data_IF_219173971044
#
_entry.id   IF_219173971044
#
_cell.length_a   1.000
_cell.length_b   1.000
_cell.length_c   1.000
_cell.angle_alpha   90.00
_cell.angle_beta   90.00
_cell.angle_gamma   90.00
#
_symmetry.space_group_name_H-M   'P 1'
#
loop_
_entity.id
_entity.type
_entity.pdbx_description
1 polymer ?
#
# COMPACT_ATOMS: atom_id res chain seq x y z
N UNK A 1 -2.82 -10.27 -20.28
CA UNK A 1 -2.25 -10.23 -18.78
C UNK A 1 -1.00 -9.28 -18.53
N UNK A 2 -0.06 -9.61 -19.22
CA UNK A 2 1.42 -8.78 -19.27
C UNK A 2 1.59 -7.62 -18.62
N UNK A 3 0.52 -6.69 -18.99
CA UNK A 3 0.20 -4.95 -18.46
C UNK A 3 -0.89 -4.91 -17.84
N UNK A 4 -1.78 -5.87 -16.98
CA UNK A 4 -2.68 -5.96 -15.83
C UNK A 4 -3.66 -5.64 -16.24
N UNK A 5 -4.18 -6.41 -17.69
CA UNK A 5 -5.63 -6.80 -17.91
C UNK A 5 -6.26 -8.04 -17.89
N UNK A 6 -7.45 -8.54 -17.87
CA UNK A 6 -7.57 -9.83 -18.33
C UNK A 6 -7.44 -10.67 -17.50
N UNK A 7 -7.37 -10.24 -15.54
CA UNK A 7 -7.50 -11.18 -14.46
C UNK A 7 -8.27 -9.87 -13.70
N UNK A 8 -9.74 -10.57 -13.24
CA UNK A 8 -10.62 -10.01 -12.27
C UNK A 8 -9.91 -10.35 -10.70
N UNK A 9 -9.65 -9.66 -9.65
CA UNK A 9 -9.90 -9.99 -8.05
C UNK A 9 -10.46 -8.84 -7.21
N UNK A 10 -10.73 -9.08 -6.20
CA UNK A 10 -11.15 -8.50 -5.45
C UNK A 10 -10.19 -7.59 -4.62
N UNK A 11 -10.78 -6.03 -4.02
CA UNK A 11 -9.72 -5.62 -3.11
C UNK A 11 -9.59 -6.79 -1.87
N UNK A 12 -9.69 -7.38 -1.34
CA UNK A 12 -8.87 -8.47 -0.42
C UNK A 12 -8.20 -9.57 -0.95
N UNK A 13 -8.21 -9.91 -2.02
CA UNK A 13 -7.59 -10.86 -2.99
C UNK A 13 -5.96 -10.12 -3.04
N UNK A 14 -6.52 -8.68 -3.28
CA UNK A 14 -4.92 -8.03 -3.85
C UNK A 14 -4.30 -7.50 -2.27
N UNK A 15 -4.66 -7.06 -1.25
CA UNK A 15 -4.57 -6.66 -0.18
C UNK A 15 -3.62 -8.07 0.24
N UNK A 16 -4.12 -8.80 -0.08
CA UNK A 16 -3.61 -10.22 1.00
C UNK A 16 -2.82 -11.05 0.12
N UNK A 17 -2.45 -10.30 -0.96
CA UNK A 17 -1.32 -10.98 -1.91
C UNK A 17 -0.51 -10.23 -1.69
N UNK A 18 -0.20 -9.10 -1.56
CA UNK A 18 0.62 -8.18 -1.37
C UNK A 18 1.23 -8.45 0.04
N UNK A 19 0.48 -8.35 1.19
CA UNK A 19 0.66 -8.96 2.27
C UNK A 19 1.84 -10.42 1.90
N UNK A 20 1.17 -11.03 1.41
CA UNK A 20 2.00 -12.59 1.53
C UNK A 20 3.47 -12.43 0.82
N UNK A 21 3.73 -11.62 -0.54
CA UNK A 21 4.69 -11.19 -1.28
C UNK A 21 5.75 -10.61 -0.42
N UNK A 22 5.01 -9.59 0.54
CA UNK A 22 5.95 -8.30 0.83
C UNK A 22 6.61 -8.45 2.42
N UNK A 23 5.90 -10.14 3.67
CA UNK A 23 5.89 -10.48 4.43
C UNK A 23 7.31 -11.18 4.43
N UNK A 24 8.20 -11.57 3.78
CA UNK A 24 8.98 -12.53 3.56
C UNK A 24 8.45 -13.88 3.00
N UNK A 25 7.66 -13.61 2.05
CA UNK A 25 7.39 -14.09 0.80
C UNK A 25 5.96 -15.97 1.46
N UNK A 26 5.56 -15.03 2.96
CA UNK A 26 4.63 -16.22 3.55
C UNK A 26 3.16 -16.10 3.35
N UNK A 27 2.35 -16.59 2.86
CA UNK A 27 0.57 -16.78 2.65
C UNK A 27 0.22 -15.95 3.83
N UNK A 28 -0.47 -14.82 3.59
CA UNK A 28 -1.56 -14.16 4.54
C UNK A 28 -2.62 -14.55 4.33
N UNK A 29 -3.50 -15.54 5.23
CA UNK A 29 -5.45 -15.76 4.79
C UNK A 29 -6.04 -14.23 5.59
N UNK A 30 -6.40 -13.39 5.11
CA UNK A 30 -7.50 -12.56 5.80
C UNK A 30 -8.31 -13.17 6.29
N UNK A 31 -8.66 -12.79 7.74
CA UNK A 31 -9.33 -13.26 9.14
C UNK A 31 -9.77 -12.09 9.98
N UNK A 32 -10.93 -11.84 10.18
CA UNK A 32 -11.28 -10.55 11.24
C UNK A 32 -11.66 -11.44 12.67
N UNK A 33 -11.37 -12.55 12.75
CA UNK A 33 -11.51 -12.92 14.09
C UNK A 33 -10.25 -13.25 14.48
N UNK A 34 -10.53 -13.32 16.05
CA UNK A 34 -8.83 -13.57 16.46
C UNK A 34 -8.34 -14.83 17.11
N UNK A 35 -7.86 -15.82 16.46
CA UNK A 35 -7.24 -16.83 16.36
C UNK A 35 -6.71 -17.40 17.88
N UNK A 36 -6.93 -18.19 18.47
CA UNK A 36 -5.94 -18.62 19.60
C UNK A 36 -4.25 -19.16 19.00
N UNK A 37 -4.43 -20.11 17.91
CA UNK A 37 -3.51 -20.38 16.88
C UNK A 37 -3.72 -20.14 15.37
N UNK A 38 -2.09 -19.83 15.11
CA UNK A 38 -2.28 -19.65 13.49
C UNK A 38 -1.37 -21.16 12.76
N UNK A 39 -2.28 -21.50 11.99
CA UNK A 39 -1.51 -22.58 10.97
C UNK A 39 -0.05 -21.95 10.69
N UNK A 40 0.74 -23.35 10.39
CA UNK A 40 2.10 -23.37 10.04
C UNK A 40 2.38 -22.75 8.64
N UNK A 41 3.07 -21.46 8.64
CA UNK A 41 2.94 -20.30 7.58
C UNK A 41 3.71 -21.17 6.11
N UNK A 42 3.31 -20.73 5.28
CA UNK A 42 3.36 -21.72 3.71
C UNK A 42 3.84 -20.72 3.48
N UNK A 43 5.25 -20.76 2.91
CA UNK A 43 5.92 -19.75 1.91
C UNK A 43 5.90 -19.90 0.61
N UNK A 44 5.39 -18.77 -0.58
CA UNK A 44 5.32 -18.81 -1.70
C UNK A 44 6.32 -18.44 -2.47
N UNK A 45 7.03 -17.05 -2.20
CA UNK A 45 8.34 -16.71 -2.77
C UNK A 45 9.35 -16.73 -2.09
N UNK A 46 10.93 -16.73 -2.09
CA UNK A 46 11.57 -16.19 -1.35
C UNK A 46 11.73 -15.06 -0.04
N UNK A 47 12.10 -15.39 0.67
CA UNK A 47 12.79 -13.84 0.97
C UNK A 47 13.59 -12.87 0.61
N UNK A 48 14.05 -13.49 -0.17
CA UNK A 48 15.36 -12.59 -1.13
C UNK A 48 14.33 -12.05 -2.25
N UNK A 49 13.26 -12.63 -2.86
CA UNK A 49 12.36 -12.26 -3.83
C UNK A 49 11.66 -11.24 -3.60
N UNK A 50 11.03 -11.21 -1.66
CA UNK A 50 10.21 -10.27 -1.08
C UNK A 50 10.82 -8.99 -0.74
N UNK A 51 11.92 -9.55 -0.57
CA UNK A 51 13.31 -8.06 -0.09
C UNK A 51 13.29 -7.57 -1.49
N UNK A 52 13.34 -8.11 -2.55
CA UNK A 52 13.45 -7.55 -4.22
C UNK A 52 12.23 -6.63 -4.13
N UNK A 53 10.93 -7.09 -4.00
CA UNK A 53 9.49 -6.78 -4.54
C UNK A 53 9.69 -5.26 -3.39
N UNK A 54 10.12 -5.03 -2.17
CA UNK A 54 9.86 -4.29 -1.59
C UNK A 54 11.01 -2.91 -1.92
N UNK A 55 11.76 -3.98 -2.11
CA UNK A 55 12.87 -2.48 -2.61
C UNK A 55 12.58 -1.28 -4.29
N UNK A 56 11.99 -2.43 -5.09
CA UNK A 56 11.18 -2.07 -6.25
C UNK A 56 9.98 -1.33 -5.88
N UNK A 57 8.95 -1.76 -4.69
CA UNK A 57 7.97 -0.90 -4.65
C UNK A 57 8.07 0.44 -3.40
N UNK A 58 8.97 0.55 -3.09
CA UNK A 58 10.32 1.78 -2.37
C UNK A 58 10.39 2.56 -3.13
N UNK A 59 10.92 2.42 -4.18
CA UNK A 59 11.22 3.16 -6.07
C UNK A 59 9.84 3.60 -6.40
N UNK A 60 9.31 2.74 -6.49
CA UNK A 60 7.43 3.30 -7.07
C UNK A 60 7.46 5.10 -6.36
N UNK A 61 7.72 4.83 -4.86
CA UNK A 61 7.16 5.87 -4.22
C UNK A 61 8.69 7.21 -4.21
N UNK A 62 9.96 6.49 -4.47
CA UNK A 62 11.13 7.74 -4.20
C UNK A 62 11.86 7.88 -5.22
N UNK A 63 11.58 7.25 -6.31
CA UNK A 63 12.19 7.72 -7.80
C UNK A 63 11.89 8.70 -8.31
N UNK A 64 12.23 10.09 -8.81
CA UNK A 64 11.92 10.43 -10.18
C UNK A 64 10.71 10.53 -11.19
N UNK A 65 10.66 9.20 -11.49
CA UNK A 65 9.82 8.65 -12.46
C UNK A 65 8.97 7.67 -11.93
N UNK A 66 9.15 7.46 -10.57
CA UNK A 66 8.19 6.90 -9.53
C UNK A 66 6.66 7.69 -9.46
N UNK A 67 5.19 6.64 -9.58
CA UNK A 67 3.99 6.91 -9.80
C UNK A 67 3.81 7.53 -8.79
N UNK A 68 3.93 7.30 -7.46
CA UNK A 68 3.85 7.12 -5.91
C UNK A 68 4.19 8.58 -4.85
N UNK A 69 5.06 9.53 -5.60
CA UNK A 69 5.56 10.33 -4.64
C UNK A 69 4.73 11.19 -3.70
N UNK A 70 3.68 11.43 -4.18
CA UNK A 70 2.60 11.90 -3.31
C UNK A 70 2.32 11.17 -1.76
N UNK A 71 2.38 9.91 -1.76
CA UNK A 71 2.86 8.96 -0.82
C UNK A 71 4.21 8.86 0.00
N UNK A 72 4.95 9.52 -0.08
CA UNK A 72 6.43 9.57 0.50
C UNK A 72 6.26 10.10 1.67
N UNK A 73 5.93 9.46 2.60
CA UNK A 73 5.55 10.24 4.38
C UNK A 73 6.19 9.92 5.04
N UNK A 74 7.38 11.41 5.33
CA UNK A 74 8.43 10.62 6.39
C UNK A 74 8.05 10.14 7.79
N UNK A 75 9.00 8.94 7.60
CA UNK A 75 9.16 8.57 9.12
C UNK A 75 8.23 7.38 9.07
N UNK A 76 7.58 6.87 7.39
CA UNK A 76 6.91 5.82 7.24
C UNK A 76 7.30 4.72 6.47
N UNK A 77 8.32 5.07 5.70
CA UNK A 77 8.96 4.15 4.44
C UNK A 77 7.84 3.43 3.64
N UNK A 78 7.32 4.41 2.90
CA UNK A 78 6.27 3.41 2.53
C UNK A 78 6.25 3.19 0.86
N UNK A 79 6.33 1.98 0.69
CA UNK A 79 6.55 1.35 -0.55
C UNK A 79 4.75 1.01 -1.56
N UNK A 80 4.92 0.59 -2.64
CA UNK A 80 3.27 0.51 -2.72
C UNK A 80 3.95 1.06 -4.49
N UNK A 81 2.31 0.29 -5.77
CA UNK A 81 1.92 0.21 -6.65
C UNK A 81 1.21 0.80 -7.42
N UNK A 82 0.97 1.09 -8.17
CA UNK A 82 -0.26 2.50 -8.68
C UNK A 82 -0.71 1.50 -9.58
N UNK A 83 -2.10 1.23 -10.12
CA UNK A 83 -2.76 0.81 -10.82
C UNK A 83 -3.72 2.25 -11.54
N UNK A 84 -4.15 2.05 -12.48
CA UNK A 84 -5.25 3.38 -13.28
C UNK A 84 -5.69 1.90 -14.96
N UNK A 85 -7.20 1.40 -14.16
CA UNK A 85 -7.68 1.04 -15.65
C UNK A 85 -8.76 1.98 -16.05
N UNK A 86 -9.05 1.72 -17.32
CA UNK A 86 -9.91 1.81 -17.81
C UNK A 86 -11.32 0.84 -18.51
N UNK A 87 -12.33 1.31 -18.28
CA UNK A 87 -14.03 0.21 -18.39
C UNK A 87 -13.85 0.45 -19.90
N UNK A 88 -13.76 -0.79 -20.99
CA UNK A 88 -13.65 -0.59 -22.28
C UNK A 88 -14.77 -0.51 -22.60
N UNK A 89 -15.98 -0.79 -21.94
CA UNK A 89 -17.21 -0.29 -22.50
C UNK A 89 -17.93 1.08 -22.12
N UNK A 90 -16.82 1.89 -21.30
CA UNK A 90 -17.71 3.52 -21.06
C UNK A 90 -15.79 4.08 -20.74
N UNK A 91 -15.50 5.10 -21.91
CA UNK A 91 -14.32 5.42 -21.61
C UNK A 91 -14.16 6.44 -20.55
N UNK A 92 -14.93 6.93 -19.90
CA UNK A 92 -15.15 8.05 -18.91
C UNK A 92 -15.21 7.31 -17.50
N UNK A 93 -15.14 5.70 -17.60
CA UNK A 93 -14.83 4.91 -16.25
C UNK A 93 -13.33 4.75 -16.42
N UNK A 94 -12.84 4.86 -14.99
CA UNK A 94 -11.91 4.71 -14.47
C UNK A 94 -11.65 4.09 -13.08
N UNK A 95 -10.74 3.15 -12.62
CA UNK A 95 -11.04 2.71 -11.59
C UNK A 95 -9.48 3.24 -10.90
N UNK A 96 -8.92 3.77 -10.70
CA UNK A 96 -7.73 4.03 -9.66
C UNK A 96 -7.38 3.54 -8.48
N UNK A 97 -6.24 3.07 -8.36
CA UNK A 97 -6.17 1.92 -7.16
C UNK A 97 -4.42 2.40 -6.83
N UNK A 98 -4.25 2.33 -5.48
CA UNK A 98 -3.13 2.50 -5.07
C UNK A 98 -2.90 1.35 -3.81
N UNK A 99 -2.15 0.49 -3.74
CA UNK A 99 -1.54 -0.88 -3.10
C UNK A 99 -0.15 -0.24 -2.06
N UNK A 100 -0.12 -0.17 -1.07
CA UNK A 100 0.47 0.69 -0.44
C UNK A 100 0.90 -0.37 0.54
N UNK A 101 2.53 -0.69 0.94
CA UNK A 101 2.84 -1.49 2.33
C UNK A 101 3.49 -0.15 3.31
N UNK A 102 3.87 -0.46 4.26
CA UNK A 102 4.55 0.00 4.95
C UNK A 102 4.92 -0.52 6.50
N UNK A 103 6.30 0.11 7.05
CA UNK A 103 7.42 0.24 6.32
C UNK A 103 7.90 -0.81 5.47
N UNK A 104 8.87 -0.23 4.50
CA UNK A 104 8.49 -0.76 2.54
C UNK A 104 9.76 -1.94 3.06
N UNK A 105 10.94 -1.49 4.16
CA UNK A 105 11.88 -2.59 4.79
C UNK A 105 11.79 -3.72 5.64
N UNK A 106 10.52 -3.55 6.36
CA UNK A 106 9.76 -4.47 7.57
C UNK A 106 8.41 -4.16 7.47
N UNK A 107 7.75 -4.96 6.11
CA UNK A 107 6.39 -4.45 6.39
C UNK A 107 5.03 -5.02 7.27
N UNK A 108 4.90 -3.96 7.81
CA UNK A 108 3.66 -4.49 9.04
C UNK A 108 2.51 -4.24 8.52
N UNK A 109 2.16 -3.35 7.57
CA UNK A 109 0.75 -2.83 6.79
C UNK A 109 0.55 -2.90 5.64
N UNK A 110 -0.27 -3.63 5.06
CA UNK A 110 -0.55 -3.05 3.28
C UNK A 110 -2.04 -2.10 3.84
N UNK A 111 -2.01 -0.63 2.49
CA UNK A 111 -3.47 -0.41 2.71
C UNK A 111 -3.38 -0.08 1.46
N UNK A 112 -4.78 -0.76 0.78
CA UNK A 112 -5.20 -0.39 -0.46
C UNK A 112 -5.99 0.70 -0.61
N UNK A 113 -6.46 1.65 -1.49
CA UNK A 113 -7.22 2.54 -1.73
C UNK A 113 -7.75 2.52 -3.09
N UNK A 114 -9.05 2.35 -3.60
CA UNK A 114 -9.64 2.28 -4.86
C UNK A 114 -10.92 3.49 -4.78
N UNK A 115 -10.35 4.30 -5.66
CA UNK A 115 -11.23 5.22 -6.33
C UNK A 115 -12.17 4.66 -7.44
N UNK A 116 -13.49 4.61 -7.75
CA UNK A 116 -14.20 4.47 -8.58
C UNK A 116 -14.46 5.78 -9.27
N UNK A 117 -13.97 6.23 -10.54
CA UNK A 117 -14.86 7.30 -11.37
C UNK A 117 -14.28 8.22 -11.05
N UNK A 118 -13.05 8.40 -10.26
CA UNK A 118 -12.76 9.66 -9.43
C UNK A 118 -12.69 10.92 -10.32
N UNK A 119 -12.85 12.14 -9.78
CA UNK A 119 -12.99 13.47 -10.37
C UNK A 119 -11.49 14.20 -10.65
N UNK A 120 -11.05 15.17 -11.22
CA UNK A 120 -9.78 15.81 -11.21
C UNK A 120 -10.30 16.82 -9.83
N UNK A 121 -9.05 16.83 -8.86
CA UNK A 121 -9.43 17.83 -7.90
C UNK A 121 -8.64 18.91 -8.37
N UNK A 122 -9.67 20.05 -8.81
CA UNK A 122 -9.41 21.82 -9.72
C UNK A 122 -8.99 22.57 -8.29
N UNK A 123 -9.52 22.27 -7.16
CA UNK A 123 -9.29 23.09 -6.24
C UNK A 123 -8.27 22.52 -5.44
N UNK A 124 -7.60 21.56 -5.44
CA UNK A 124 -6.10 20.93 -4.49
C UNK A 124 -5.22 21.67 -5.23
N UNK A 125 -4.26 21.97 -4.25
CA UNK A 125 -2.67 22.16 -4.75
C UNK A 125 -1.99 20.90 -4.63
N UNK A 126 -1.24 20.33 -4.77
CA UNK A 126 -0.57 19.33 -4.38
C UNK A 126 1.24 19.90 -3.91
N UNK A 127 1.11 19.36 -2.63
CA UNK A 127 3.00 19.28 -2.82
C UNK A 127 3.82 18.46 -2.84
N UNK A 128 3.91 18.38 -4.84
CA UNK A 128 4.43 17.09 -5.44
C UNK A 128 6.25 17.61 -5.87
N UNK A 129 6.76 17.00 -5.20
CA UNK A 129 8.56 16.80 -4.62
C UNK A 129 8.75 18.46 -5.13
N UNK A 130 8.58 19.02 -3.44
CA UNK A 130 8.54 20.64 -3.31
C UNK A 130 7.99 21.57 -4.08
N UNK A 131 7.52 21.20 -5.39
CA UNK A 131 6.46 22.45 -6.20
C UNK A 131 5.07 22.59 -5.90
N UNK A 132 4.78 23.47 -5.41
CA UNK A 132 2.77 23.64 -5.55
C UNK A 132 2.64 23.12 -6.88
N UNK A 133 1.22 22.36 -7.18
CA UNK A 133 0.82 21.43 -9.02
C UNK A 133 -0.38 21.98 -8.19
N UNK A 134 -1.08 22.69 -9.01
CA UNK A 134 -2.62 22.24 -9.07
C UNK A 134 -3.36 21.04 -9.93
N UNK A 135 -4.24 20.48 -9.29
CA UNK A 135 -5.14 19.60 -9.80
C UNK A 135 -5.61 19.63 -11.09
N UNK A 136 -4.97 19.17 -11.90
CA UNK A 136 -4.93 18.75 -13.17
C UNK A 136 -5.58 17.83 -14.09
N UNK A 137 -5.15 16.27 -12.91
CA UNK A 137 -4.91 15.24 -13.29
C UNK A 137 -5.65 13.94 -12.78
N UNK A 138 -6.23 12.76 -13.56
CA UNK A 138 -6.80 11.74 -13.25
C UNK A 138 -6.31 10.61 -12.66
N UNK A 139 -5.25 10.63 -13.07
CA UNK A 139 -4.62 9.37 -12.86
C UNK A 139 -4.49 8.80 -11.38
N UNK A 140 -4.22 7.62 -10.70
CA UNK A 140 -3.85 6.86 -9.43
C UNK A 140 -2.50 7.62 -8.72
N UNK A 141 -1.88 8.08 -9.57
CA UNK A 141 -0.76 8.47 -8.80
C UNK A 141 -0.93 9.70 -8.24
N UNK A 142 -2.42 10.88 -8.83
CA UNK A 142 -2.84 12.33 -8.45
C UNK A 142 -4.25 11.72 -7.30
N UNK A 143 -4.87 11.11 -7.45
CA UNK A 143 -5.83 10.70 -6.50
C UNK A 143 -5.84 9.49 -5.64
N UNK A 144 -5.20 8.38 -5.84
CA UNK A 144 -5.47 7.22 -4.75
C UNK A 144 -3.99 7.17 -4.02
N UNK A 145 -3.07 7.47 -4.26
CA UNK A 145 -1.81 7.57 -3.85
C UNK A 145 -2.17 8.77 -2.75
N UNK A 146 -1.97 9.87 -2.99
CA UNK A 146 -2.52 11.05 -2.80
C UNK A 146 -3.55 11.05 -1.05
N UNK A 147 -4.60 10.03 -1.57
CA UNK A 147 -5.77 9.59 -0.75
C UNK A 147 -4.73 8.56 0.89
N UNK A 148 -4.15 7.70 0.16
CA UNK A 148 -3.31 6.74 0.98
C UNK A 148 -2.37 7.43 1.74
N UNK A 149 -1.50 8.47 1.19
CA UNK A 149 -0.48 9.14 2.07
C UNK A 149 -1.20 10.27 2.90
N UNK A 150 -2.81 10.42 3.25
CA UNK A 150 -2.92 11.71 3.94
C UNK A 150 -3.63 10.65 5.07
N UNK A 151 -3.88 9.25 4.93
CA UNK A 151 -4.86 8.06 5.49
C UNK A 151 -3.56 7.88 6.45
N UNK A 152 -2.27 7.21 5.53
CA UNK A 152 -0.98 7.00 6.24
C UNK A 152 -0.40 8.08 7.65
N UNK A 153 -0.71 9.09 7.29
CA UNK A 153 0.02 10.45 7.67
C UNK A 153 -1.19 10.25 9.16
N UNK A 154 -2.08 10.30 9.32
CA UNK A 154 -3.38 10.06 9.74
C UNK A 154 -2.84 9.38 11.05
N UNK A 155 -3.25 7.80 10.33
CA UNK A 155 -3.14 6.82 11.31
C UNK A 155 -1.97 6.48 11.82
N UNK A 156 -0.54 6.60 11.15
CA UNK A 156 0.77 5.89 11.41
C UNK A 156 0.61 5.93 12.71
N UNK A 157 0.84 7.54 13.42
CA UNK A 157 1.45 7.31 15.27
C UNK A 157 0.57 6.80 15.81
N UNK A 158 -1.18 6.45 15.12
CA UNK A 158 -1.79 5.59 16.02
C UNK A 158 -1.31 3.82 16.08
N UNK A 159 -0.73 3.79 14.94
CA UNK A 159 -0.22 2.30 14.43
C UNK A 159 1.05 2.37 15.59
N UNK A 160 1.79 3.26 15.34
CA UNK A 160 3.33 3.10 16.18
C UNK A 160 2.90 3.20 17.61
N UNK A 161 1.81 3.75 18.37
CA UNK A 161 2.17 3.70 19.51
C UNK A 161 1.37 2.04 19.93
N UNK A 162 0.46 2.01 19.48
CA UNK A 162 -0.36 0.31 19.72
C UNK A 162 0.93 -0.87 19.44
N UNK A 163 2.12 -0.19 18.45
CA UNK A 163 2.89 -1.76 18.18
C UNK A 163 3.85 -1.40 19.59
N UNK A 164 4.24 -0.53 20.22
CA UNK A 164 5.12 -0.39 21.15
C UNK A 164 4.56 -1.02 22.59
N UNK A 165 2.93 -0.34 23.01
CA UNK A 165 2.76 -1.26 23.86
C UNK A 165 2.60 -2.70 23.84
N UNK A 166 2.45 -3.19 22.54
CA UNK A 166 2.25 -4.89 22.18
C UNK A 166 3.94 -5.24 22.42
N UNK A 167 4.89 -4.59 21.98
CA UNK A 167 6.50 -4.73 22.52
C UNK A 167 6.53 -4.57 23.98
N UNK A 168 6.21 -3.62 24.94
CA UNK A 168 6.15 -4.05 26.24
C UNK A 168 5.50 -4.98 26.79
N UNK A 169 4.17 -5.57 26.36
CA UNK A 169 3.46 -6.26 26.92
C UNK A 169 4.27 -7.89 26.61
N UNK A 170 4.64 -7.74 25.72
CA UNK A 170 5.41 -9.27 24.90
C UNK A 170 7.06 -9.25 26.05
N UNK A 171 7.78 -8.67 25.90
CA UNK A 171 9.16 -8.46 26.69
C UNK A 171 8.46 -8.75 28.25
N UNK A 172 7.96 -8.07 29.21
CA UNK A 172 7.13 -8.30 30.44
C UNK A 172 6.87 -9.93 30.91
N UNK A 173 6.16 -10.06 29.46
CA UNK A 173 5.92 -11.89 29.38
C UNK A 173 6.74 -12.87 29.53
N UNK A 174 8.00 -12.57 28.77
CA UNK A 174 9.37 -12.98 28.43
C UNK A 174 10.16 -13.20 30.36
N UNK A 175 9.99 -12.33 31.60
CA UNK A 175 10.41 -12.23 32.73
C UNK A 175 9.52 -12.45 33.39
N UNK A 176 8.82 -13.01 33.28
CA UNK A 176 7.87 -14.16 34.35
C UNK A 176 8.32 -15.46 33.70
#
# INVERSE_FOLDING_TARGET
ISYGHGIAVTPLQAASTYASITNGGYIVKPTIVKKKEYPKKKRIVSSETSSKINSILRKVVTEKEGTASLADIYGYDVGGKTGTSQNYGNKNENLNTFISVFPSKKPKYVLLVMLENPQVASDLIYNYRGLKIKGTRNEAGWNSVYTAGKIIKKIGPILAIKNEEFYIENAAKKLN
#
